data_IF_401446043888
#
_entry.id   IF_401446043888
#
_cell.length_a   1.000
_cell.length_b   1.000
_cell.length_c   1.000
_cell.angle_alpha   90.00
_cell.angle_beta   90.00
_cell.angle_gamma   90.00
#
_symmetry.space_group_name_H-M   'P 1'
#
loop_
_entity.id
_entity.type
_entity.pdbx_description
1 polymer ?
#
# COMPACT_ATOMS: atom_id res chain seq x y z
N UNK A 1 1.84 15.17 -5.28
CA UNK A 1 0.50 14.68 -6.10
C UNK A 1 0.98 14.89 -7.93
N UNK A 2 1.23 16.41 -8.07
CA UNK A 2 1.33 16.25 -9.52
C UNK A 2 2.38 15.82 -9.78
N UNK A 3 3.57 15.84 -9.41
CA UNK A 3 4.81 15.13 -10.22
C UNK A 3 4.15 13.77 -10.26
N UNK A 4 3.86 13.14 -9.42
CA UNK A 4 3.35 11.54 -9.66
C UNK A 4 2.30 11.07 -10.61
N UNK A 5 1.49 12.17 -10.77
CA UNK A 5 0.70 12.08 -11.56
C UNK A 5 1.41 12.52 -13.32
N UNK A 6 2.00 13.28 -13.27
CA UNK A 6 2.93 13.39 -14.54
C UNK A 6 4.12 12.06 -14.97
N UNK A 7 4.29 11.48 -13.82
CA UNK A 7 5.36 10.31 -13.51
C UNK A 7 4.29 9.15 -14.28
N UNK A 8 2.89 9.39 -13.74
CA UNK A 8 2.56 7.71 -13.99
C UNK A 8 1.72 8.14 -15.48
N UNK A 9 1.87 9.45 -16.53
CA UNK A 9 1.34 9.59 -17.48
C UNK A 9 -0.32 10.22 -17.30
N UNK A 10 -0.71 10.34 -16.51
CA UNK A 10 -2.06 10.67 -16.35
C UNK A 10 -2.38 12.37 -17.37
N UNK A 11 -3.55 12.41 -17.61
CA UNK A 11 -3.55 13.54 -18.81
C UNK A 11 -4.41 14.86 -17.80
N UNK A 12 -2.93 15.38 -17.09
CA UNK A 12 -3.14 16.36 -15.68
C UNK A 12 -3.75 17.80 -16.96
N UNK A 13 -3.54 18.25 -17.46
CA UNK A 13 -4.11 19.28 -18.44
C UNK A 13 -5.90 19.14 -19.10
N UNK A 14 -6.57 17.84 -18.54
CA UNK A 14 -7.87 17.39 -18.88
C UNK A 14 -8.49 18.26 -18.13
N UNK A 15 -10.13 18.87 -18.34
CA UNK A 15 -11.43 18.79 -16.86
C UNK A 15 -11.66 18.01 -16.55
N UNK A 16 -11.49 16.10 -16.67
CA UNK A 16 -12.24 15.12 -16.17
C UNK A 16 -10.75 14.86 -14.50
N UNK A 17 -12.00 14.60 -13.54
CA UNK A 17 -11.12 14.12 -12.48
C UNK A 17 -10.12 12.85 -12.73
N UNK A 18 -9.19 12.80 -12.16
CA UNK A 18 -8.04 11.92 -11.62
C UNK A 18 -7.75 11.81 -10.22
N UNK A 19 -7.67 10.47 -9.95
CA UNK A 19 -7.34 10.14 -8.36
C UNK A 19 -6.05 9.48 -8.39
N UNK A 20 -5.34 9.98 -7.91
CA UNK A 20 -3.60 8.83 -7.77
C UNK A 20 -3.09 8.72 -6.32
N UNK A 21 -2.47 7.45 -5.99
CA UNK A 21 -2.56 7.40 -4.41
C UNK A 21 -0.98 7.10 -4.79
N UNK A 22 -0.17 7.77 -4.10
CA UNK A 22 1.41 7.24 -3.74
C UNK A 22 1.81 6.73 -2.89
N UNK A 23 1.96 5.29 -2.44
CA UNK A 23 2.41 4.90 -1.67
C UNK A 23 4.19 5.00 -1.52
N UNK A 24 4.41 5.79 -0.48
CA UNK A 24 6.08 5.79 -0.38
C UNK A 24 6.36 4.91 1.19
N UNK A 25 7.73 5.28 1.50
CA UNK A 25 8.33 4.37 2.41
C UNK A 25 7.60 5.08 3.85
N UNK A 26 7.46 6.59 3.99
CA UNK A 26 6.98 7.46 5.05
C UNK A 26 5.47 6.92 5.03
N UNK A 27 4.71 7.76 3.70
CA UNK A 27 3.49 7.86 3.45
C UNK A 27 2.92 8.01 2.61
N UNK A 28 1.54 8.02 2.78
CA UNK A 28 0.84 7.69 1.86
C UNK A 28 -0.04 8.88 0.75
N UNK A 29 -0.11 9.06 -0.39
CA UNK A 29 -0.12 10.85 -0.67
C UNK A 29 -1.96 10.32 -1.50
N UNK A 30 -2.86 11.18 -1.26
CA UNK A 30 -3.90 10.85 -2.05
C UNK A 30 -4.27 12.51 -2.72
N UNK A 31 -4.73 12.15 -4.18
CA UNK A 31 -4.72 13.50 -4.66
C UNK A 31 -5.87 13.68 -5.58
N UNK A 32 -6.79 14.39 -5.51
CA UNK A 32 -7.78 14.33 -6.86
C UNK A 32 -7.35 15.46 -7.97
N UNK A 33 -7.02 15.39 -8.74
CA UNK A 33 -6.22 16.49 -10.39
C UNK A 33 -7.61 16.70 -11.02
N UNK A 34 -7.67 17.81 -11.13
CA UNK A 34 -8.68 18.55 -12.16
C UNK A 34 -7.56 19.33 -12.71
N UNK A 35 -8.25 20.07 -14.49
CA UNK A 35 -7.87 21.10 -15.19
C UNK A 35 -5.90 21.59 -14.16
N UNK A 36 -5.24 20.86 -14.75
CA UNK A 36 -3.71 21.01 -14.08
C UNK A 36 -3.59 21.24 -12.71
N UNK A 37 -5.39 21.63 -11.72
CA UNK A 37 -4.80 21.97 -10.47
C UNK A 37 -5.10 20.29 -9.48
N UNK A 38 -4.93 20.55 -8.30
CA UNK A 38 -5.07 19.92 -7.09
C UNK A 38 -6.68 20.33 -6.52
N UNK A 39 -7.73 19.47 -6.69
CA UNK A 39 -8.81 19.36 -5.97
C UNK A 39 -9.02 19.64 -4.39
N UNK A 40 -8.32 18.16 -4.14
CA UNK A 40 -8.14 17.17 -2.81
C UNK A 40 -6.68 16.90 -2.67
N UNK A 41 -6.44 16.91 -1.82
CA UNK A 41 -5.04 15.98 -1.14
C UNK A 41 -5.03 15.63 0.12
N UNK A 42 -4.69 14.95 0.04
CA UNK A 42 -4.56 13.98 1.79
C UNK A 42 -3.60 13.49 1.85
N UNK A 43 -2.43 12.94 3.42
CA UNK A 43 -1.67 12.46 3.44
C UNK A 43 -1.90 12.10 4.51
N UNK A 44 -1.14 10.72 4.56
CA UNK A 44 -1.21 9.37 5.82
C UNK A 44 0.09 8.81 6.21
N UNK A 45 0.33 8.95 7.48
CA UNK A 45 1.72 8.44 7.64
C UNK A 45 1.97 7.19 7.85
N UNK A 46 1.47 6.47 6.54
CA UNK A 46 1.77 4.99 6.47
C UNK A 46 2.09 5.02 5.31
N UNK A 47 2.77 3.84 4.93
CA UNK A 47 3.83 3.56 3.92
C UNK A 47 4.60 2.50 3.81
N UNK A 48 5.49 2.23 3.53
CA UNK A 48 6.23 0.88 3.18
C UNK A 48 6.74 0.45 5.13
N UNK A 49 7.61 1.38 5.09
CA UNK A 49 8.28 1.13 6.76
C UNK A 49 7.04 1.08 7.60
N UNK A 50 5.73 1.14 7.75
CA UNK A 50 4.67 0.80 8.53
C UNK A 50 4.26 -0.89 8.08
N UNK A 51 4.45 -1.44 6.79
CA UNK A 51 4.39 -2.56 6.75
C UNK A 51 5.45 -3.56 7.85
N UNK A 52 6.68 -3.11 6.99
CA UNK A 52 7.88 -3.60 7.69
C UNK A 52 7.55 -3.56 9.23
N UNK A 53 6.60 -2.30 9.77
CA UNK A 53 7.42 -2.52 11.24
C UNK A 53 6.11 -3.49 11.83
N UNK A 54 5.10 -3.41 10.78
CA UNK A 54 3.80 -4.18 11.42
C UNK A 54 4.24 -5.64 11.44
N UNK A 55 4.99 -6.19 10.21
CA UNK A 55 5.31 -7.33 10.28
C UNK A 55 6.41 -7.71 11.67
N UNK A 56 7.49 -7.09 11.56
CA UNK A 56 8.04 -7.30 13.09
C UNK A 56 7.52 -7.33 14.40
N UNK A 57 6.50 -6.68 14.81
CA UNK A 57 5.80 -6.51 15.60
C UNK A 57 4.57 -7.76 15.78
N UNK A 58 4.37 -8.64 14.35
CA UNK A 58 3.20 -9.62 14.76
C UNK A 58 4.24 -10.83 14.77
N UNK A 59 5.63 -10.81 14.65
CA UNK A 59 6.27 -12.01 14.34
C UNK A 59 6.99 -11.96 15.99
N UNK A 60 7.09 -11.07 16.69
CA UNK A 60 7.40 -10.29 18.03
C UNK A 60 6.66 -11.08 19.00
N UNK A 61 4.65 -10.58 18.92
CA UNK A 61 3.74 -10.93 19.56
C UNK A 61 3.41 -12.60 19.52
N UNK A 62 3.64 -13.27 18.30
CA UNK A 62 2.87 -14.46 18.22
C UNK A 62 4.75 -15.40 18.44
N UNK A 63 5.65 -15.30 17.89
CA UNK A 63 6.64 -15.97 17.73
C UNK A 63 7.78 -15.98 19.10
N UNK A 64 8.03 -14.52 19.62
CA UNK A 64 8.63 -14.35 20.73
C UNK A 64 10.57 -14.09 19.76
N UNK A 65 10.50 -13.38 18.86
CA UNK A 65 11.61 -13.38 18.10
C UNK A 65 11.61 -11.95 17.57
N UNK A 66 12.78 -11.45 17.61
CA UNK A 66 12.90 -9.85 17.14
C UNK A 66 13.83 -10.20 15.93
N UNK A 67 12.87 -9.61 14.89
CA UNK A 67 13.80 -9.84 13.47
C UNK A 67 14.08 -8.03 12.90
N UNK A 68 15.20 -7.53 12.45
CA UNK A 68 14.91 -6.44 11.82
C UNK A 68 14.64 -6.16 10.69
N UNK A 69 14.88 -4.38 10.40
CA UNK A 69 13.80 -4.17 9.34
C UNK A 69 14.19 -4.67 7.99
N UNK A 70 15.19 -5.25 7.75
CA UNK A 70 15.88 -5.91 6.21
C UNK A 70 15.04 -7.25 6.18
N UNK A 71 14.92 -7.87 6.84
CA UNK A 71 14.46 -9.27 7.35
C UNK A 71 12.63 -8.77 7.08
N UNK A 72 12.51 -7.91 7.69
CA UNK A 72 10.67 -7.49 7.69
C UNK A 72 10.56 -7.65 6.19
N UNK A 73 11.23 -6.71 5.39
CA UNK A 73 11.38 -6.09 4.13
C UNK A 73 10.74 -7.41 3.01
N UNK A 74 12.27 -8.53 3.81
CA UNK A 74 12.56 -9.48 2.38
C UNK A 74 11.22 -10.41 2.70
N UNK A 75 10.71 -10.21 4.14
CA UNK A 75 9.18 -11.24 4.23
C UNK A 75 8.29 -10.45 3.27
N UNK A 76 8.09 -9.20 3.47
CA UNK A 76 7.31 -8.43 2.77
C UNK A 76 7.14 -8.72 0.92
N UNK A 77 8.06 -8.66 0.79
CA UNK A 77 8.55 -8.68 -1.17
C UNK A 77 8.38 -10.49 -0.96
N UNK A 78 8.62 -11.06 -0.56
CA UNK A 78 8.72 -12.61 -1.06
C UNK A 78 7.00 -12.98 -0.44
N UNK A 79 6.76 -12.91 0.60
CA UNK A 79 5.14 -14.17 0.80
C UNK A 79 4.22 -12.83 1.41
N UNK A 80 4.82 -11.53 1.65
CA UNK A 80 3.47 -10.19 1.38
C UNK A 80 2.25 -10.23 0.67
N UNK A 81 1.35 -10.18 1.09
CA UNK A 81 0.25 -9.48 0.09
C UNK A 81 -1.07 -8.67 0.83
N UNK A 82 -1.34 -8.31 -0.15
CA UNK A 82 -2.28 -7.12 0.52
C UNK A 82 -3.91 -7.97 0.72
N UNK A 83 -4.08 -8.64 -0.46
CA UNK A 83 -5.67 -10.06 -0.78
C UNK A 83 -5.15 -11.14 -0.18
N UNK A 84 -6.19 -12.30 -0.28
CA UNK A 84 -5.88 -13.63 0.44
C UNK A 84 -5.38 -14.00 -1.13
N UNK A 85 -4.33 -14.68 -1.60
CA UNK A 85 -3.88 -15.35 -2.85
C UNK A 85 -4.44 -17.19 -2.66
N UNK A 86 -4.46 -17.76 -3.75
CA UNK A 86 -4.82 -18.76 -4.15
C UNK A 86 -3.92 -19.69 -3.65
N UNK A 87 -2.74 -19.73 -3.36
CA UNK A 87 -1.66 -20.63 -2.41
C UNK A 87 -1.12 -20.20 -1.42
N UNK A 88 -1.25 -20.44 -0.05
CA UNK A 88 -0.04 -20.02 1.04
C UNK A 88 0.92 -20.37 0.63
N UNK A 89 2.14 -19.42 0.83
CA UNK A 89 3.06 -19.11 0.81
C UNK A 89 3.82 -19.57 1.99
N UNK A 90 5.33 -20.02 1.79
CA UNK A 90 5.90 -20.46 3.18
C UNK A 90 7.71 -19.80 2.93
N UNK A 91 8.12 -19.07 4.14
CA UNK A 91 9.16 -18.92 4.19
C UNK A 91 9.84 -19.22 5.52
N UNK A 92 10.68 -20.10 5.50
CA UNK A 92 11.83 -19.96 6.35
C UNK A 92 12.65 -18.53 7.06
N UNK A 93 12.40 -18.11 8.19
CA UNK A 93 13.06 -16.96 8.53
C UNK A 93 14.25 -17.12 9.84
N UNK A 94 15.26 -16.36 10.09
CA UNK A 94 16.02 -16.90 11.01
C UNK A 94 15.92 -15.28 12.15
N UNK A 95 15.61 -15.72 13.28
CA UNK A 95 15.56 -14.15 14.28
C UNK A 95 15.89 -14.31 15.60
N UNK A 96 16.12 -13.75 16.24
CA UNK A 96 16.55 -13.73 18.08
C UNK A 96 15.46 -14.18 19.17
N UNK A 97 15.42 -15.06 19.25
CA UNK A 97 14.30 -15.63 20.59
C UNK A 97 14.62 -14.63 21.83
N UNK A 98 13.37 -13.60 22.05
CA UNK A 98 13.76 -12.85 23.29
C UNK A 98 13.77 -13.45 24.19
N UNK A 99 12.77 -14.86 24.69
CA UNK A 99 13.55 -15.53 25.81
C UNK A 99 14.96 -15.85 26.34
N UNK A 100 15.64 -16.38 25.42
CA UNK A 100 16.50 -17.70 24.97
C UNK A 100 18.11 -16.31 24.98
N UNK A 101 17.84 -15.09 23.92
CA UNK A 101 18.60 -14.61 23.67
C UNK A 101 19.60 -15.15 22.33
N UNK A 102 19.15 -16.45 22.13
CA UNK A 102 19.62 -16.99 20.96
C UNK A 102 18.98 -17.02 19.54
N UNK A 103 19.78 -17.10 18.27
CA UNK A 103 19.18 -17.14 16.99
C UNK A 103 18.14 -18.11 16.88
N UNK A 104 16.80 -18.33 16.55
CA UNK A 104 16.01 -19.26 16.33
C UNK A 104 15.66 -19.17 14.84
N UNK A 105 15.13 -20.29 14.26
CA UNK A 105 14.88 -20.41 12.84
C UNK A 105 12.87 -20.28 12.98
N UNK A 106 12.29 -20.24 12.20
CA UNK A 106 10.87 -20.62 11.94
C UNK A 106 10.30 -20.01 10.57
N UNK A 107 9.14 -20.76 10.98
CA UNK A 107 8.74 -20.85 9.68
C UNK A 107 7.23 -20.09 9.57
N UNK A 108 7.19 -18.59 8.65
CA UNK A 108 5.86 -17.83 8.35
C UNK A 108 5.32 -18.35 7.00
N UNK A 109 4.01 -17.98 6.88
CA UNK A 109 3.04 -18.05 5.72
C UNK A 109 2.42 -16.96 5.38
N UNK A 110 2.09 -16.68 4.41
CA UNK A 110 1.70 -15.52 3.86
C UNK A 110 0.26 -15.32 4.47
N UNK A 111 -0.40 -16.37 4.89
CA UNK A 111 -1.49 -15.88 5.66
C UNK A 111 -1.18 -14.82 6.83
N UNK A 112 -0.45 -15.29 7.38
CA UNK A 112 -0.03 -14.50 8.73
C UNK A 112 0.43 -13.22 8.33
N UNK A 113 1.27 -12.71 7.28
CA UNK A 113 1.63 -11.78 6.76
C UNK A 113 0.36 -10.65 6.19
N UNK A 114 -0.35 -11.42 5.67
CA UNK A 114 -1.92 -10.84 5.40
C UNK A 114 -2.63 -10.05 6.81
N UNK A 115 -3.05 -11.01 7.39
CA UNK A 115 -2.58 -10.94 9.08
C UNK A 115 -2.44 -9.69 9.54
N UNK A 116 -1.12 -9.35 9.53
CA UNK A 116 -0.14 -8.37 10.25
C UNK A 116 -0.11 -7.15 9.93
N UNK A 117 -0.84 -7.06 8.02
CA UNK A 117 -0.62 -5.73 7.26
C UNK A 117 -2.33 -5.47 7.68
N UNK A 118 -2.99 -6.16 8.02
CA UNK A 118 -4.25 -5.22 8.16
C UNK A 118 -4.36 -3.90 8.67
N UNK A 119 -3.60 -3.85 9.76
CA UNK A 119 -4.01 -2.50 10.17
C UNK A 119 -3.85 -0.79 9.24
N UNK A 120 -2.60 -1.31 8.54
CA UNK A 120 -1.79 0.18 8.02
C UNK A 120 -2.43 -0.29 6.34
N UNK A 121 -2.83 -1.29 5.87
CA UNK A 121 -3.45 -1.50 4.94
C UNK A 121 -5.07 -0.63 4.82
N UNK A 122 -5.67 -1.14 5.79
CA UNK A 122 -7.05 -0.20 6.38
C UNK A 122 -6.62 0.98 6.85
N UNK A 123 -5.46 1.49 6.70
CA UNK A 123 -5.44 3.34 7.15
C UNK A 123 -5.30 3.76 5.59
N UNK A 124 -4.37 3.26 4.51
CA UNK A 124 -4.90 3.79 3.34
C UNK A 124 -6.49 3.33 3.18
N UNK A 125 -6.87 2.49 2.58
CA UNK A 125 -8.01 2.55 2.19
C UNK A 125 -9.26 3.59 3.07
N UNK A 126 -8.95 3.35 4.19
CA UNK A 126 -10.02 4.85 4.48
C UNK A 126 -9.61 6.46 3.99
N UNK A 127 -8.04 6.33 3.97
CA UNK A 127 -7.62 7.38 3.58
C UNK A 127 -8.45 7.86 1.80
N UNK A 128 -8.12 6.65 1.27
CA UNK A 128 -9.08 6.35 0.16
C UNK A 128 -10.24 7.19 -0.23
N UNK A 129 -11.14 6.50 0.81
CA UNK A 129 -12.38 6.58 0.96
C UNK A 129 -12.90 7.78 0.87
N UNK A 130 -11.94 8.50 2.18
CA UNK A 130 -12.05 9.99 2.98
C UNK A 130 -11.95 11.11 1.78
N UNK A 131 -11.00 10.64 0.58
CA UNK A 131 -10.55 11.81 -0.40
C UNK A 131 -11.89 11.20 -1.34
N UNK A 132 -12.50 10.32 -1.77
CA UNK A 132 -13.59 9.81 -2.44
C UNK A 132 -15.12 10.73 -1.71
N UNK A 133 -15.55 11.00 -1.13
CA UNK A 133 -16.16 11.41 -0.06
C UNK A 133 -16.18 13.10 -0.09
N UNK A 134 -14.64 13.73 -0.49
CA UNK A 134 -14.55 15.08 -0.33
C UNK A 134 -14.53 15.48 -1.90
N UNK A 135 -14.47 14.54 -2.60
CA UNK A 135 -14.45 14.57 -3.92
C UNK A 135 -15.86 15.56 -4.42
N UNK A 136 -15.62 16.74 -5.50
CA UNK A 136 -17.42 17.07 -5.69
C UNK A 136 -17.98 15.80 -7.11
N UNK A 137 -19.40 15.50 -6.74
CA UNK A 137 -19.86 14.89 -7.30
C UNK A 137 -19.46 14.92 -9.28
N UNK A 138 -19.33 15.89 -9.81
CA UNK A 138 -18.93 15.91 -11.16
C UNK A 138 -17.64 15.20 -11.30
N UNK A 139 -16.95 15.11 -10.42
CA UNK A 139 -15.57 14.99 -10.53
C UNK A 139 -15.30 13.54 -10.05
N UNK A 140 -16.42 13.18 -9.15
CA UNK A 140 -16.09 12.15 -8.11
C UNK A 140 -17.11 10.56 -9.56
N UNK A 141 -17.99 11.28 -10.50
CA UNK A 141 -18.26 10.21 -11.82
C UNK A 141 -17.33 9.85 -12.53
N UNK A 142 -16.30 11.29 -12.91
CA UNK A 142 -15.16 10.83 -13.57
C UNK A 142 -13.96 10.37 -13.00
N UNK A 143 -13.65 10.09 -11.76
CA UNK A 143 -12.94 9.58 -10.56
C UNK A 143 -13.32 7.95 -11.30
N UNK A 144 -14.98 7.49 -11.28
CA UNK A 144 -15.23 6.53 -10.96
C UNK A 144 -15.38 5.98 -12.16
N UNK A 145 -15.19 5.99 -13.72
CA UNK A 145 -14.70 5.82 -14.94
C UNK A 145 -13.27 5.55 -15.14
N UNK A 146 -12.39 6.72 -14.83
CA UNK A 146 -11.03 6.75 -14.99
C UNK A 146 -10.43 5.71 -13.66
N UNK A 147 -10.54 5.76 -12.98
CA UNK A 147 -10.01 4.47 -11.54
C UNK A 147 -8.90 5.62 -11.29
N UNK A 148 -8.42 4.58 -10.08
CA UNK A 148 -7.25 5.06 -9.27
C UNK A 148 -5.90 4.47 -10.15
N UNK A 149 -5.04 5.53 -9.99
CA UNK A 149 -3.47 4.94 -10.12
C UNK A 149 -2.69 5.46 -9.03
N UNK A 150 -2.39 4.28 -9.03
CA UNK A 150 -1.48 3.81 -8.24
C UNK A 150 0.07 3.88 -8.31
N UNK A 151 0.88 4.08 -7.32
CA UNK A 151 2.34 4.94 -7.60
C UNK A 151 3.00 4.86 -6.28
N UNK A 152 4.56 4.83 -6.43
CA UNK A 152 5.13 4.58 -5.06
C UNK A 152 5.41 3.06 -4.85
N UNK A 153 6.96 3.06 -4.26
CA UNK A 153 7.50 2.08 -3.92
C UNK A 153 6.23 0.86 -3.06
N UNK A 154 5.18 1.71 -2.34
CA UNK A 154 4.08 0.55 -1.78
C UNK A 154 3.54 -0.04 -2.85
N UNK A 155 3.23 0.15 -3.97
CA UNK A 155 2.25 -0.17 -4.76
C UNK A 155 2.90 -1.24 -5.31
N UNK A 156 4.17 -1.82 -4.75
CA UNK A 156 5.05 -3.03 -5.47
C UNK A 156 4.56 -4.38 -4.71
N UNK A 157 3.58 -3.80 -3.21
CA UNK A 157 3.27 -4.94 -2.29
C UNK A 157 2.11 -5.88 -3.22
N UNK A 158 1.71 -7.22 -3.24
CA UNK A 158 1.64 -8.37 -4.21
C UNK A 158 -0.65 -7.46 -4.03
N UNK A 159 -1.10 -7.61 -5.10
CA UNK A 159 -2.42 -7.38 -4.77
C UNK A 159 -2.89 -6.44 -3.85
N UNK A 160 -1.99 -5.03 -3.75
CA UNK A 160 -2.76 -4.18 -3.26
C UNK A 160 -3.83 -3.60 -4.09
N UNK A 161 -3.45 -3.74 -5.30
CA UNK A 161 -4.33 -3.21 -6.45
C UNK A 161 -6.33 -3.84 -6.30
N UNK A 162 -6.28 -5.00 -6.06
CA UNK A 162 -7.39 -6.38 -5.82
C UNK A 162 -8.02 -5.68 -4.20
N UNK A 163 -7.47 -5.16 -3.50
CA UNK A 163 -7.60 -4.86 -2.30
C UNK A 163 -9.06 -3.63 -2.61
N UNK A 164 -7.74 -2.67 -3.21
CA UNK A 164 -8.49 -1.60 -3.71
C UNK A 164 -9.34 -1.16 -4.37
N UNK A 165 -9.38 -2.22 -5.32
CA UNK A 165 -10.74 -2.26 -6.49
C UNK A 165 -12.32 -3.08 -5.34
N UNK A 166 -11.49 -3.59 -4.71
CA UNK A 166 -12.93 -4.55 -3.99
C UNK A 166 -13.65 -3.73 -2.84
N UNK A 167 -12.25 -2.82 -2.03
CA UNK A 167 -13.19 -1.84 -1.12
C UNK A 167 -13.31 -0.35 -1.32
N UNK A 168 -13.36 0.02 -3.02
CA UNK A 168 -13.57 0.99 -3.58
C UNK A 168 -14.84 0.81 -4.39
N UNK A 169 -14.60 -0.05 -5.06
CA UNK A 169 -15.62 -0.44 -6.17
C UNK A 169 -15.15 0.15 -7.78
N UNK A 170 -13.86 0.72 -7.80
CA UNK A 170 -13.36 1.34 -8.45
C UNK A 170 -12.77 0.64 -9.43
N UNK A 171 -11.87 1.21 -10.54
CA UNK A 171 -10.80 0.55 -11.23
C UNK A 171 -9.73 1.09 -10.97
N UNK A 172 -8.36 0.19 -10.63
CA UNK A 172 -7.27 0.25 -9.76
C UNK A 172 -6.10 0.09 -11.16
N UNK A 173 -5.18 0.74 -11.57
CA UNK A 173 -4.11 0.69 -11.95
C UNK A 173 -2.59 0.84 -11.90
N UNK A 174 -2.02 0.02 -11.73
CA UNK A 174 -0.33 0.17 -11.52
C UNK A 174 0.23 0.94 -12.29
N UNK A 175 1.49 2.02 -11.64
CA UNK A 175 1.93 2.86 -12.51
C UNK A 175 2.90 1.93 -13.08
N UNK A 176 3.37 2.19 -14.34
CA UNK A 176 4.27 1.24 -15.28
C UNK A 176 5.99 1.01 -14.11
N UNK A 177 6.20 2.04 -13.85
CA UNK A 177 7.20 2.77 -12.96
C UNK A 177 6.99 3.34 -11.38
N UNK A 178 6.51 2.63 -10.85
CA UNK A 178 5.92 3.13 -9.29
C UNK A 178 7.20 3.53 -8.76
N UNK A 179 8.25 3.03 -8.87
CA UNK A 179 9.44 3.94 -7.96
C UNK A 179 10.30 5.54 -8.08
N UNK A 180 9.77 5.25 -9.84
CA UNK A 180 10.07 6.15 -10.16
C UNK A 180 9.26 7.56 -10.36
N UNK A 181 8.23 7.22 -10.77
CA UNK A 181 6.84 8.37 -10.45
C UNK A 181 6.63 9.38 -9.47
N UNK A 182 7.79 9.79 -8.35
CA UNK A 182 7.61 10.50 -7.81
C UNK A 182 9.00 11.35 -7.36
#
# INVERSE_FOLDING_TARGET
>A
PMAAAVGAGLPTHEARGSMVLDIGGGTSEVAVLSLNGIVYANSARIGGDRFDEAIMNYVRRNYGILIGEATAERIKIEIGSAYPGQQVKELSVKGRNLSEGVPRSFTLNSNEILEALQEPLQGIVGAVKQALEQTPPELGADVAERGIVLTGGGALLRDIDKLLMEETGLPVVISEDPLTCV
#
